data_IF_540349224775
#
_entry.id   IF_540349224775
#
_cell.length_a   1.000
_cell.length_b   1.000
_cell.length_c   1.000
_cell.angle_alpha   90.00
_cell.angle_beta   90.00
_cell.angle_gamma   90.00
#
_symmetry.space_group_name_H-M   'P 1'
#
loop_
_entity.id
_entity.type
_entity.pdbx_description
1 polymer ?
#
# COMPACT_ATOMS: atom_id res chain seq x y z
N UNK A 1 0.77 -0.96 13.27
CA UNK A 1 0.46 -2.52 12.67
C UNK A 1 1.90 -2.76 12.94
N UNK A 2 2.15 -3.96 12.45
CA UNK A 2 3.44 -4.38 12.00
C UNK A 2 3.73 -4.82 10.89
N UNK A 3 4.92 -3.98 9.90
CA UNK A 3 5.36 -4.00 8.19
C UNK A 3 5.22 -5.78 8.25
N UNK A 4 4.57 -7.00 9.01
CA UNK A 4 4.54 -8.31 8.12
C UNK A 4 3.12 -8.06 8.23
N UNK A 5 1.80 -7.69 9.18
CA UNK A 5 0.63 -7.71 8.85
C UNK A 5 0.41 -6.92 7.66
N UNK A 6 1.29 -5.26 6.95
CA UNK A 6 0.91 -5.19 6.27
C UNK A 6 1.07 -5.14 4.85
N UNK A 7 2.43 -6.09 4.89
CA UNK A 7 2.86 -6.98 3.69
C UNK A 7 1.64 -8.04 3.27
N UNK A 8 1.41 -9.02 4.24
CA UNK A 8 0.18 -9.97 4.12
C UNK A 8 -0.75 -9.25 3.26
N UNK A 9 -1.46 -8.18 4.02
CA UNK A 9 -2.48 -7.47 3.29
C UNK A 9 -2.83 -7.33 1.86
N UNK A 10 -1.44 -6.80 1.97
CA UNK A 10 -0.99 -6.26 0.89
C UNK A 10 -0.88 -7.22 -0.40
N UNK A 11 -0.12 -8.49 0.07
CA UNK A 11 0.08 -9.72 -0.69
C UNK A 11 -1.50 -9.98 -1.21
N UNK A 12 -2.26 -10.17 -0.45
CA UNK A 12 -3.42 -10.59 -0.57
C UNK A 12 -4.04 -10.08 -1.83
N UNK A 13 -3.45 -8.71 -2.14
CA UNK A 13 -4.49 -8.33 -2.89
C UNK A 13 -3.97 -8.10 -4.09
N UNK A 14 -2.31 -7.84 -4.11
CA UNK A 14 -1.62 -7.63 -4.89
C UNK A 14 0.28 -8.75 -4.43
N UNK A 15 -0.43 -9.65 -5.32
CA UNK A 15 0.68 -11.12 -4.87
C UNK A 15 2.08 -10.45 -4.95
N UNK A 16 2.55 -9.06 -6.57
CA UNK A 16 3.44 -8.59 -6.56
C UNK A 16 4.32 -7.77 -5.80
N UNK A 17 3.42 -7.35 -4.35
CA UNK A 17 3.99 -5.95 -3.80
C UNK A 17 5.14 -6.39 -2.98
N UNK A 18 5.73 -5.35 -3.04
CA UNK A 18 7.32 -5.49 -2.53
C UNK A 18 7.41 -3.76 -2.47
N UNK A 19 9.02 -4.09 -1.63
CA UNK A 19 9.41 -2.35 -1.33
C UNK A 19 8.53 -1.49 -0.51
N UNK A 20 8.18 -2.24 0.66
CA UNK A 20 7.47 -1.71 1.64
C UNK A 20 8.06 -0.51 2.42
N UNK A 21 7.27 0.51 2.82
CA UNK A 21 8.16 1.45 3.42
C UNK A 21 6.90 2.46 4.41
N UNK A 22 7.35 2.58 5.67
CA UNK A 22 6.70 2.82 6.54
C UNK A 22 5.79 4.71 6.48
N UNK A 23 4.99 4.62 6.44
CA UNK A 23 4.55 5.92 6.13
C UNK A 23 3.00 6.76 7.39
N UNK A 24 2.86 7.50 7.18
CA UNK A 24 2.34 8.17 8.41
C UNK A 24 0.65 7.35 8.04
N UNK A 25 -0.03 6.97 9.00
CA UNK A 25 -0.91 6.26 9.07
C UNK A 25 -0.88 4.57 7.94
N UNK A 26 -0.02 4.32 7.64
CA UNK A 26 -0.25 2.74 6.66
C UNK A 26 1.64 2.43 6.02
N UNK A 27 1.59 2.11 5.00
CA UNK A 27 2.51 1.64 4.43
C UNK A 27 2.55 2.06 2.79
N UNK A 28 3.42 2.50 2.18
CA UNK A 28 3.25 2.42 1.02
C UNK A 28 4.46 1.12 -0.09
N UNK A 29 4.25 0.24 -1.20
CA UNK A 29 4.73 -0.35 -1.37
C UNK A 29 4.47 -0.47 -2.84
N UNK A 30 5.32 -1.05 -3.93
CA UNK A 30 5.66 -1.19 -5.15
C UNK A 30 4.75 -2.54 -5.83
N UNK A 31 4.32 -2.05 -6.41
CA UNK A 31 3.14 -3.39 -7.39
C UNK A 31 3.28 -3.12 -9.15
N UNK A 32 3.84 -4.15 -9.48
CA UNK A 32 4.41 -3.90 -10.52
C UNK A 32 5.19 -2.81 -11.55
N UNK A 33 4.20 -1.87 -12.22
CA UNK A 33 4.94 -0.60 -12.89
C UNK A 33 4.59 0.61 -11.54
N UNK A 34 3.74 0.29 -10.67
CA UNK A 34 3.46 1.78 -9.72
C UNK A 34 3.36 1.15 -8.20
N UNK A 35 2.75 2.20 -7.96
CA UNK A 35 2.96 1.88 -5.97
C UNK A 35 1.55 1.83 -5.52
N UNK A 36 1.09 1.22 -4.65
CA UNK A 36 -0.05 1.28 -3.29
C UNK A 36 0.21 1.67 -2.17
N UNK A 37 -0.98 1.83 -1.45
CA UNK A 37 -0.95 2.08 0.09
C UNK A 37 -1.80 0.92 0.83
N UNK A 38 -1.33 0.62 2.12
CA UNK A 38 -2.17 0.02 2.85
C UNK A 38 -2.15 0.47 4.27
N UNK A 39 -3.42 0.94 4.70
CA UNK A 39 -3.37 1.14 6.09
C UNK A 39 -3.02 0.43 7.54
N UNK A 40 -2.65 1.27 8.56
CA UNK A 40 -2.48 0.59 9.66
C UNK A 40 -3.99 -0.38 10.37
N UNK A 41 -4.91 0.08 9.49
CA UNK A 41 -6.07 -0.84 9.41
C UNK A 41 -6.40 -1.63 8.48
N UNK A 42 -5.39 -2.27 7.57
CA UNK A 42 -5.12 -3.50 6.96
C UNK A 42 -6.14 -3.00 5.19
N UNK A 43 -6.50 -1.62 4.72
CA UNK A 43 -7.07 -1.59 3.80
C UNK A 43 -6.27 -1.05 2.53
N UNK A 44 -6.28 -2.22 2.08
CA UNK A 44 -5.50 -2.17 0.66
C UNK A 44 -5.50 -1.01 -1.00
N UNK A 45 -5.55 -0.01 -1.45
CA UNK A 45 -5.44 0.49 -2.45
C UNK A 45 -5.62 -0.66 -3.70
N UNK A 46 -6.48 -0.49 -3.90
CA UNK A 46 -7.23 -1.81 -5.36
C UNK A 46 -6.83 -1.33 -6.87
N UNK A 47 -6.23 0.17 -6.50
CA UNK A 47 -5.43 0.69 -7.37
C UNK A 47 -3.82 1.12 -7.16
N UNK A 48 -2.85 0.94 -8.38
CA UNK A 48 -1.93 1.22 -8.12
C UNK A 48 -1.49 2.89 -8.95
N UNK A 49 -1.13 3.92 -8.15
CA UNK A 49 -1.00 4.87 -8.29
C UNK A 49 0.37 4.82 -9.21
N UNK A 50 0.64 5.58 -9.91
CA UNK A 50 2.24 5.79 -11.04
C UNK A 50 3.24 6.36 -9.88
N UNK A 51 3.07 6.84 -9.21
CA UNK A 51 3.51 7.93 -7.65
C UNK A 51 3.14 7.40 -6.46
N UNK A 52 4.93 7.39 -5.81
CA UNK A 52 4.16 6.79 -4.38
C UNK A 52 3.48 7.93 -3.68
N UNK A 53 3.71 9.22 -3.82
CA UNK A 53 3.02 10.34 -3.20
C UNK A 53 1.50 10.61 -3.37
N UNK A 54 0.75 9.75 -4.68
CA UNK A 54 -0.24 9.78 -4.92
C UNK A 54 -0.94 8.52 -4.54
N UNK A 55 -0.21 7.48 -4.28
CA UNK A 55 -1.22 5.98 -3.22
C UNK A 55 -1.46 6.47 -2.14
N UNK A 56 -0.85 7.57 -1.81
CA UNK A 56 -0.75 7.75 -0.23
C UNK A 56 -2.68 8.61 -0.30
N UNK A 57 -3.21 9.56 -1.05
CA UNK A 57 -4.18 10.50 -1.44
C UNK A 57 -5.43 9.49 -1.76
N UNK A 58 -5.45 8.51 -2.30
CA UNK A 58 -6.81 8.18 -3.04
C UNK A 58 -7.31 6.62 -1.76
N UNK A 59 -7.04 6.59 -0.75
CA UNK A 59 -7.22 5.97 0.57
C UNK A 59 -7.78 7.16 1.40
N UNK A 60 -7.28 8.20 1.37
CA UNK A 60 -8.10 8.40 2.49
C UNK A 60 -9.24 9.85 1.75
N UNK A 61 -9.12 9.82 0.73
CA UNK A 61 -10.21 10.28 -0.02
C UNK A 61 -11.82 9.61 -0.25
N UNK A 62 -11.61 8.49 0.19
CA UNK A 62 -13.00 7.82 0.62
C UNK A 62 -13.54 7.21 1.47
#
# INVERSE_FOLDING_TARGET
>A
MQEQAAAESAREVWPEAEGFERAPGGWTFRVGGGYAWVTDSGRVATDPEGLRSHARQRITAN
#
